data_IF_625961551536
#
_entry.id   IF_625961551536
#
_cell.length_a   1.000
_cell.length_b   1.000
_cell.length_c   1.000
_cell.angle_alpha   90.00
_cell.angle_beta   90.00
_cell.angle_gamma   90.00
#
_symmetry.space_group_name_H-M   'P 1'
#
loop_
_entity.id
_entity.type
_entity.pdbx_description
1 polymer ?
#
# COMPACT_ATOMS: atom_id res chain seq x y z
N UNK A 1 17.02 12.62 28.40
CA UNK A 1 17.69 12.09 28.56
C UNK A 1 18.65 12.26 27.82
N UNK A 2 20.00 12.09 27.73
CA UNK A 2 20.79 12.40 26.52
C UNK A 2 21.66 10.88 26.25
N UNK A 3 21.19 10.48 24.99
CA UNK A 3 21.55 9.37 24.65
C UNK A 3 22.89 8.87 24.19
N UNK A 4 24.01 9.12 25.03
CA UNK A 4 25.21 8.87 24.66
C UNK A 4 25.94 7.28 24.12
N UNK A 5 26.08 6.92 22.65
CA UNK A 5 26.63 5.91 22.82
C UNK A 5 28.23 6.48 22.55
N UNK A 6 29.15 5.60 23.59
CA UNK A 6 30.22 5.85 23.66
C UNK A 6 31.24 5.61 22.38
N UNK A 7 31.72 6.05 21.68
CA UNK A 7 33.07 5.89 20.46
C UNK A 7 32.99 6.78 19.07
N UNK A 8 31.64 7.31 18.89
CA UNK A 8 31.74 8.31 17.64
C UNK A 8 30.77 9.71 17.87
N UNK A 9 31.19 10.67 18.11
CA UNK A 9 31.08 11.89 18.73
C UNK A 9 30.82 12.53 17.44
N UNK A 10 30.11 12.21 16.32
CA UNK A 10 29.05 13.20 15.43
C UNK A 10 28.38 13.79 15.54
N UNK A 11 28.05 15.35 15.84
CA UNK A 11 27.22 16.39 15.81
C UNK A 11 25.98 16.03 15.63
N UNK A 12 25.74 15.22 14.56
CA UNK A 12 24.15 14.68 12.96
C UNK A 12 23.76 13.56 14.35
N UNK A 13 24.57 12.69 15.22
CA UNK A 13 23.96 11.79 16.03
C UNK A 13 23.03 11.96 17.44
N UNK A 14 23.54 13.46 17.91
CA UNK A 14 22.99 13.52 19.34
C UNK A 14 21.61 14.47 19.27
N UNK A 15 20.68 14.05 19.93
CA UNK A 15 19.24 14.23 19.47
C UNK A 15 18.77 14.56 21.27
N UNK A 16 17.93 15.16 21.53
CA UNK A 16 16.83 14.93 22.50
C UNK A 16 15.73 14.78 22.30
N UNK A 17 14.84 13.94 23.52
CA UNK A 17 13.95 13.51 23.26
C UNK A 17 13.40 14.00 24.96
N UNK A 18 12.18 14.70 24.98
CA UNK A 18 11.60 15.41 26.38
C UNK A 18 10.89 13.83 26.52
N UNK A 19 10.18 13.85 27.48
CA UNK A 19 9.04 12.71 27.87
C UNK A 19 7.71 12.90 27.43
N UNK A 20 7.54 13.60 26.97
CA UNK A 20 6.14 14.21 26.03
C UNK A 20 6.82 14.04 24.47
N UNK A 21 8.12 13.85 23.81
CA UNK A 21 8.02 13.10 22.42
C UNK A 21 8.07 11.64 22.48
N UNK A 22 8.25 11.19 23.89
CA UNK A 22 8.50 9.45 24.03
C UNK A 22 7.03 9.35 23.84
N UNK A 23 5.79 9.91 24.86
CA UNK A 23 4.80 9.85 24.98
C UNK A 23 3.74 10.05 23.74
N UNK A 24 4.02 10.43 22.83
CA UNK A 24 3.71 11.17 21.72
C UNK A 24 3.94 9.94 20.72
N UNK A 25 5.24 9.49 20.31
CA UNK A 25 5.97 8.88 19.59
C UNK A 25 5.36 7.31 19.56
N UNK A 26 5.53 6.54 21.08
CA UNK A 26 5.26 5.43 21.84
C UNK A 26 4.05 5.65 22.88
N UNK A 27 2.96 5.98 22.56
CA UNK A 27 2.18 6.11 23.67
C UNK A 27 1.91 4.99 24.60
N UNK A 28 1.68 3.50 23.54
CA UNK A 28 1.43 2.32 23.92
C UNK A 28 2.54 1.33 24.29
N UNK A 29 3.62 1.51 23.86
CA UNK A 29 5.14 0.81 24.25
C UNK A 29 6.15 1.44 25.43
N UNK A 30 5.92 2.75 25.43
CA UNK A 30 6.95 3.70 25.72
C UNK A 30 8.03 3.23 25.91
N UNK A 31 8.45 2.51 24.84
CA UNK A 31 10.13 2.37 24.16
C UNK A 31 10.69 3.83 23.91
N UNK A 32 12.33 3.44 23.89
CA UNK A 32 12.86 4.59 23.58
C UNK A 32 12.88 4.36 21.79
N UNK A 33 12.67 4.99 20.97
CA UNK A 33 12.61 5.32 19.94
C UNK A 33 14.25 5.53 19.65
N UNK A 34 14.95 5.23 18.47
CA UNK A 34 16.29 5.37 17.96
C UNK A 34 16.55 6.08 16.88
N UNK A 35 16.74 7.07 16.74
CA UNK A 35 17.58 7.76 15.52
C UNK A 35 19.24 7.28 15.05
N UNK A 36 19.05 7.32 14.01
CA UNK A 36 20.52 7.76 13.24
C UNK A 36 20.83 8.68 12.90
N UNK A 37 19.98 9.79 12.29
CA UNK A 37 20.86 11.23 12.84
C UNK A 37 19.49 12.30 13.55
N UNK A 38 19.77 12.80 14.09
CA UNK A 38 19.51 14.66 14.17
C UNK A 38 18.09 14.89 13.71
N UNK A 39 18.60 15.13 12.41
CA UNK A 39 17.11 15.52 11.40
C UNK A 39 16.06 14.29 10.97
N UNK A 40 16.50 12.73 11.36
CA UNK A 40 15.50 11.96 11.23
C UNK A 40 14.52 12.20 13.14
N UNK A 41 15.13 12.34 13.56
CA UNK A 41 14.72 12.45 14.82
C UNK A 41 13.81 13.85 15.09
N UNK A 42 13.89 15.12 14.84
CA UNK A 42 13.26 16.43 14.47
C UNK A 42 12.25 16.23 13.73
N UNK A 43 12.12 15.48 12.25
CA UNK A 43 11.48 15.61 11.21
C UNK A 43 10.22 14.46 11.29
N UNK A 44 11.04 13.18 12.22
CA UNK A 44 9.75 12.33 12.72
C UNK A 44 9.22 12.81 14.33
N UNK A 45 10.01 13.81 15.20
CA UNK A 45 8.68 14.27 16.06
C UNK A 45 7.81 15.21 15.60
N UNK A 46 8.17 16.00 14.45
CA UNK A 46 7.67 17.38 13.97
C UNK A 46 6.25 16.42 13.41
N UNK A 47 6.48 15.37 12.79
CA UNK A 47 5.46 14.60 12.48
C UNK A 47 4.13 14.21 13.43
N UNK A 48 4.92 13.42 14.47
CA UNK A 48 3.73 12.98 15.64
C UNK A 48 3.51 14.09 16.40
N UNK A 49 3.90 15.77 16.27
CA UNK A 49 3.15 16.40 16.63
C UNK A 49 1.99 16.99 15.87
N UNK A 50 1.58 16.59 14.75
CA UNK A 50 0.71 17.07 13.52
C UNK A 50 -0.55 15.87 13.52
N UNK A 51 0.06 14.62 13.43
CA UNK A 51 -0.72 13.57 13.23
C UNK A 51 -0.64 12.92 14.60
N UNK A 52 -2.13 12.26 14.81
CA UNK A 52 -2.33 11.17 15.80
C UNK A 52 -1.71 9.90 15.63
N UNK A 53 -1.11 8.70 16.69
CA UNK A 53 -1.06 7.43 15.81
C UNK A 53 -2.20 6.75 15.81
N UNK A 54 -2.28 5.93 14.83
CA UNK A 54 -3.32 4.89 14.95
C UNK A 54 -4.47 4.67 15.25
N UNK A 55 -3.71 3.69 16.74
CA UNK A 55 -4.08 3.44 17.81
C UNK A 55 -3.66 4.14 19.44
N UNK A 56 -4.09 4.74 20.24
CA UNK A 56 -3.88 5.10 21.03
C UNK A 56 -4.09 4.36 22.43
N UNK A 57 -3.55 3.36 22.94
CA UNK A 57 -4.26 2.58 24.05
C UNK A 57 -4.47 3.42 25.38
N UNK A 58 -3.27 4.22 25.45
CA UNK A 58 -3.25 4.84 26.48
C UNK A 58 -4.53 5.52 26.87
N UNK A 59 -5.20 6.50 25.60
CA UNK A 59 -6.40 7.25 25.67
C UNK A 59 -7.78 6.40 25.39
N UNK A 60 -7.38 5.41 24.67
CA UNK A 60 -8.69 4.27 24.30
C UNK A 60 -9.00 4.99 22.73
N UNK A 61 -8.29 5.83 22.32
CA UNK A 61 -8.17 6.32 20.71
C UNK A 61 -8.50 5.43 19.98
N UNK A 62 -9.06 4.86 18.81
CA UNK A 62 -8.96 4.21 17.62
C UNK A 62 -10.27 4.93 16.28
N UNK A 63 -9.19 5.96 16.09
CA UNK A 63 -10.47 6.85 15.29
C UNK A 63 -10.90 6.04 13.99
N UNK A 64 -10.34 4.70 13.40
CA UNK A 64 -10.20 4.25 12.33
C UNK A 64 -11.29 3.07 12.90
N UNK A 65 -11.54 2.15 14.39
CA UNK A 65 -12.00 1.52 14.44
C UNK A 65 -11.47 0.37 14.11
N UNK A 66 -9.90 0.24 13.80
CA UNK A 66 -8.81 -0.81 13.52
C UNK A 66 -8.97 -2.18 14.47
N UNK A 67 -9.10 -3.23 13.53
CA UNK A 67 -9.24 -4.56 14.43
C UNK A 67 -7.99 -5.66 13.38
N UNK A 68 -7.80 -5.73 14.20
CA UNK A 68 -6.23 -7.09 13.08
C UNK A 68 -6.48 -8.49 13.29
N UNK A 69 -6.27 -9.47 12.73
CA UNK A 69 -6.51 -10.65 12.12
C UNK A 69 -5.24 -11.01 11.37
N UNK A 70 -4.53 -12.09 11.69
CA UNK A 70 -3.63 -13.45 11.39
C UNK A 70 -4.56 -14.45 10.97
N UNK A 71 -5.04 -14.31 9.70
CA UNK A 71 -6.12 -15.72 9.29
C UNK A 71 -5.56 -17.07 9.10
N UNK A 72 -4.41 -17.27 8.67
CA UNK A 72 -4.19 -18.95 8.43
C UNK A 72 -2.47 -18.62 9.15
N UNK A 73 -2.48 -19.63 10.00
CA UNK A 73 -1.15 -19.76 10.35
C UNK A 73 -0.40 -20.74 9.67
N UNK A 74 0.99 -21.10 8.73
CA UNK A 74 1.50 -21.80 8.29
C UNK A 74 1.62 -23.50 8.77
N UNK A 75 2.03 -22.94 9.54
CA UNK A 75 1.88 -25.02 10.44
C UNK A 75 0.94 -25.65 11.11
N UNK A 76 0.18 -24.32 12.02
CA UNK A 76 -0.85 -25.04 12.70
C UNK A 76 -2.25 -25.20 11.83
N UNK A 77 -2.15 -24.44 10.85
CA UNK A 77 -3.63 -24.74 9.48
C UNK A 77 -2.95 -25.52 8.47
N UNK A 78 -1.99 -26.56 8.63
CA UNK A 78 -1.29 -26.74 7.53
C UNK A 78 -2.58 -28.05 6.98
N UNK A 79 -3.19 -28.53 7.80
CA UNK A 79 -3.58 -29.50 7.32
C UNK A 79 -5.14 -28.67 6.90
N UNK A 80 -5.22 -27.80 6.53
CA UNK A 80 -6.65 -27.00 5.59
C UNK A 80 -6.35 -27.06 4.31
N UNK A 81 -4.98 -27.33 4.18
CA UNK A 81 -3.96 -26.74 3.06
C UNK A 81 -4.19 -27.58 1.90
N UNK A 82 -4.44 -27.28 0.34
CA UNK A 82 -4.84 -28.37 -0.78
C UNK A 82 -3.52 -27.41 -1.95
N UNK A 83 -3.30 -28.29 -2.31
CA UNK A 83 -2.42 -28.38 -3.52
C UNK A 83 -3.74 -28.45 -4.88
N UNK A 84 -3.29 -27.45 -5.88
CA UNK A 84 -3.55 -28.32 -7.14
C UNK A 84 -4.10 -29.58 -7.61
N UNK A 85 -2.73 -30.04 -7.45
CA UNK A 85 -2.70 -31.46 -7.58
C UNK A 85 -3.92 -32.72 -6.84
N UNK A 86 -3.88 -32.41 -5.97
CA UNK A 86 -5.07 -33.01 -4.90
C UNK A 86 -6.11 -32.59 -4.71
N UNK A 87 -6.85 -31.03 -4.96
CA UNK A 87 -7.81 -30.63 -5.49
C UNK A 87 -8.27 -31.45 -7.33
N UNK A 88 -7.66 -31.41 -8.17
CA UNK A 88 -7.99 -31.85 -9.11
C UNK A 88 -7.63 -33.50 -9.21
N UNK A 89 -7.08 -34.23 -8.37
CA UNK A 89 -7.68 -35.69 -7.62
C UNK A 89 -9.03 -35.84 -7.21
N UNK A 90 -9.40 -34.62 -6.71
CA UNK A 90 -10.65 -34.82 -5.67
C UNK A 90 -11.88 -34.84 -6.63
N UNK A 91 -11.50 -34.52 -8.06
CA UNK A 91 -12.46 -34.10 -8.98
C UNK A 91 -13.27 -32.57 -8.87
N UNK A 92 -12.30 -31.31 -7.86
CA UNK A 92 -12.55 -30.31 -8.74
C UNK A 92 -11.95 -29.65 -9.71
N UNK A 93 -12.61 -27.91 -10.52
CA UNK A 93 -11.75 -27.63 -11.66
C UNK A 93 -11.69 -26.41 -11.27
N UNK A 94 -10.29 -25.75 -11.57
CA UNK A 94 -10.21 -24.38 -11.18
C UNK A 94 -10.58 -23.48 -12.37
N UNK A 95 -11.35 -22.39 -11.59
CA UNK A 95 -11.77 -21.44 -12.54
C UNK A 95 -11.32 -19.90 -11.83
N UNK A 96 -10.12 -19.56 -13.22
CA UNK A 96 -9.33 -18.21 -11.93
C UNK A 96 -8.36 -18.75 -11.59
N UNK A 97 -8.44 -18.56 -10.37
CA UNK A 97 -7.88 -19.15 -9.18
C UNK A 97 -8.30 -19.98 -8.21
N UNK A 98 -9.62 -20.05 -8.45
CA UNK A 98 -10.58 -20.68 -7.07
C UNK A 98 -10.74 -22.04 -7.79
N UNK A 99 -11.18 -23.14 -6.72
CA UNK A 99 -11.36 -24.30 -7.23
C UNK A 99 -13.04 -24.78 -6.85
N UNK A 100 -13.45 -25.40 -7.94
CA UNK A 100 -14.66 -25.53 -7.90
C UNK A 100 -15.42 -27.45 -8.02
N UNK A 101 -16.30 -27.86 -7.29
CA UNK A 101 -17.03 -29.17 -7.62
C UNK A 101 -17.21 -29.35 -8.72
N UNK A 102 -16.61 -30.15 -9.64
CA UNK A 102 -17.11 -30.48 -10.97
C UNK A 102 -18.76 -30.73 -11.18
N UNK A 103 -19.43 -31.26 -10.38
CA UNK A 103 -20.87 -31.62 -10.36
C UNK A 103 -21.65 -30.08 -9.98
N UNK A 104 -20.90 -29.05 -8.78
CA UNK A 104 -21.57 -27.97 -8.45
C UNK A 104 -21.57 -26.84 -9.68
N UNK A 105 -20.84 -27.50 -10.46
CA UNK A 105 -19.93 -25.81 -11.94
C UNK A 105 -20.86 -26.50 -13.04
N UNK A 106 -21.57 -27.95 -12.96
CA UNK A 106 -22.46 -28.23 -14.24
C UNK A 106 -23.70 -27.59 -14.04
N UNK A 107 -24.23 -27.59 -12.72
CA UNK A 107 -25.26 -26.84 -12.30
C UNK A 107 -25.70 -25.03 -12.43
N UNK A 108 -24.32 -24.51 -12.72
CA UNK A 108 -24.29 -23.54 -12.81
C UNK A 108 -24.33 -22.92 -14.55
N UNK A 109 -25.43 -22.30 -15.05
CA UNK A 109 -25.23 -21.92 -16.86
C UNK A 109 -23.82 -21.73 -16.49
N UNK A 110 -23.12 -21.76 -18.06
CA UNK A 110 -22.01 -20.83 -18.62
C UNK A 110 -21.73 -19.46 -18.40
N UNK A 111 -23.04 -18.74 -18.91
CA UNK A 111 -23.24 -17.38 -18.41
C UNK A 111 -23.37 -17.23 -17.32
N UNK A 112 -23.17 -17.62 -16.00
CA UNK A 112 -23.30 -17.76 -14.78
C UNK A 112 -22.04 -17.78 -13.89
N UNK A 113 -20.86 -18.42 -14.44
CA UNK A 113 -19.42 -18.89 -13.47
C UNK A 113 -19.01 -17.86 -13.92
N UNK A 114 -19.01 -16.89 -12.16
CA UNK A 114 -18.40 -15.97 -12.26
C UNK A 114 -18.07 -15.83 -10.81
N UNK A 115 -16.63 -15.52 -10.19
CA UNK A 115 -16.09 -15.28 -8.85
C UNK A 115 -17.08 -15.00 -8.20
N UNK A 116 -17.63 -13.88 -8.39
CA UNK A 116 -18.59 -13.31 -7.76
C UNK A 116 -19.83 -14.09 -7.04
N UNK A 117 -20.35 -14.56 -8.22
CA UNK A 117 -21.45 -16.07 -8.05
C UNK A 117 -21.30 -17.06 -7.55
N UNK A 118 -20.15 -17.63 -7.56
CA UNK A 118 -19.99 -18.96 -6.04
C UNK A 118 -19.55 -18.13 -4.80
N UNK A 119 -18.92 -17.20 -4.65
CA UNK A 119 -18.80 -16.41 -3.28
C UNK A 119 -20.46 -16.44 -2.55
N UNK A 120 -21.59 -16.05 -3.56
CA UNK A 120 -22.76 -15.78 -3.04
C UNK A 120 -23.48 -17.03 -2.85
N UNK A 121 -22.93 -18.52 -3.64
CA UNK A 121 -24.26 -19.33 -3.66
C UNK A 121 -23.66 -19.95 -2.35
N UNK A 122 -22.92 -19.84 -1.54
CA UNK A 122 -22.64 -20.30 0.07
C UNK A 122 -22.70 -21.69 -0.40
N UNK A 123 -21.79 -21.96 -1.30
CA UNK A 123 -21.47 -23.34 -1.78
C UNK A 123 -20.33 -24.03 -0.75
N UNK A 124 -20.41 -25.18 -0.11
CA UNK A 124 -19.44 -26.17 1.07
C UNK A 124 -18.25 -26.47 0.20
N UNK A 125 -18.31 -26.64 -1.04
CA UNK A 125 -17.57 -27.25 -1.79
C UNK A 125 -16.57 -25.87 -2.69
N UNK A 126 -16.35 -25.03 -1.90
CA UNK A 126 -15.18 -24.04 -2.56
C UNK A 126 -14.26 -24.05 -1.81
N UNK A 127 -12.82 -23.91 -2.80
CA UNK A 127 -11.65 -23.58 -2.27
C UNK A 127 -11.33 -22.51 -2.63
N UNK A 128 -10.87 -21.66 -2.20
CA UNK A 128 -10.09 -20.39 -1.87
C UNK A 128 -8.57 -19.87 -2.33
N UNK A 129 -8.22 -19.44 -3.27
CA UNK A 129 -6.40 -19.21 -3.05
C UNK A 129 -5.76 -18.71 -1.61
N UNK A 130 -5.10 -19.19 -1.07
CA UNK A 130 -4.08 -18.93 -0.13
C UNK A 130 -2.91 -17.84 -0.27
N UNK A 131 -3.22 -16.89 -0.06
CA UNK A 131 -2.17 -15.96 -0.33
C UNK A 131 -1.00 -15.19 0.53
N UNK A 132 0.21 -15.10 0.27
CA UNK A 132 1.26 -15.23 1.17
C UNK A 132 1.74 -13.66 0.61
N UNK A 133 2.78 -13.29 1.34
CA UNK A 133 3.49 -11.91 1.52
C UNK A 133 3.68 -11.80 -0.05
N UNK A 134 4.64 -12.57 -0.78
CA UNK A 134 5.53 -12.33 -1.83
C UNK A 134 4.50 -12.45 -3.01
N UNK A 135 3.16 -12.67 -3.06
CA UNK A 135 2.16 -12.60 -4.13
C UNK A 135 1.71 -10.90 -3.97
N UNK A 136 1.75 -10.14 -3.61
CA UNK A 136 1.39 -8.61 -3.15
C UNK A 136 2.75 -7.67 -3.21
N UNK A 137 2.24 -6.76 -3.73
CA UNK A 137 2.86 -5.19 -3.16
C UNK A 137 2.29 -4.18 -3.49
N UNK A 138 2.08 -2.81 -2.85
CA UNK A 138 2.07 -1.63 -2.81
C UNK A 138 0.75 -1.64 -4.27
N UNK A 139 -0.62 -0.58 -3.77
CA UNK A 139 -1.54 -1.27 -4.91
C UNK A 139 -0.91 -2.13 -5.69
N UNK A 140 -0.85 -3.43 -5.93
CA UNK A 140 -0.91 -4.24 -6.85
C UNK A 140 -0.99 -5.86 -5.45
N UNK A 141 -2.51 -6.66 -5.99
CA UNK A 141 -2.59 -7.87 -5.47
C UNK A 141 -2.45 -9.12 -6.49
N UNK A 142 -1.57 -8.43 -7.35
CA UNK A 142 -1.19 -9.35 -8.38
C UNK A 142 0.59 -9.72 -8.44
N UNK A 143 1.06 -8.96 -7.97
CA UNK A 143 2.28 -8.79 -8.03
C UNK A 143 3.19 -10.07 -7.89
N UNK A 144 2.29 -11.40 -7.69
CA UNK A 144 3.51 -12.29 -7.76
C UNK A 144 2.53 -14.11 -7.75
N UNK A 145 3.34 -14.67 -8.84
CA UNK A 145 2.71 -16.02 -8.84
C UNK A 145 3.32 -16.92 -8.80
N UNK A 146 2.75 -17.90 -8.79
CA UNK A 146 3.56 -19.45 -8.07
C UNK A 146 3.39 -20.01 -9.84
N UNK A 147 2.91 -19.70 -10.64
CA UNK A 147 2.29 -20.43 -11.90
C UNK A 147 3.73 -20.51 -12.84
N UNK A 148 4.36 -21.70 -13.06
CA UNK A 148 5.73 -22.31 -13.86
C UNK A 148 6.45 -22.16 -12.34
N UNK A 149 6.73 -22.19 -11.16
CA UNK A 149 7.31 -22.35 -9.70
C UNK A 149 7.25 -23.73 -9.56
N UNK A 150 8.49 -24.59 -10.01
CA UNK A 150 8.62 -25.89 -9.73
C UNK A 150 8.72 -26.30 -8.03
N UNK A 151 9.66 -25.14 -7.41
CA UNK A 151 10.08 -25.69 -5.97
C UNK A 151 9.36 -24.00 -4.79
N UNK A 152 8.84 -24.48 -3.93
CA UNK A 152 8.33 -23.33 -2.89
C UNK A 152 9.40 -22.79 -2.33
N UNK A 153 10.71 -23.28 -2.06
CA UNK A 153 11.62 -22.65 -1.47
C UNK A 153 12.78 -21.13 -1.70
N UNK A 154 11.89 -20.96 -2.89
CA UNK A 154 12.28 -19.57 -3.63
C UNK A 154 11.50 -18.84 -2.83
N UNK A 155 12.43 -17.28 -2.22
CA UNK A 155 11.60 -15.98 -1.35
C UNK A 155 10.94 -15.34 -2.32
N UNK A 156 11.78 -15.31 -3.87
CA UNK A 156 10.83 -14.42 -4.38
C UNK A 156 9.70 -15.52 -5.76
N UNK A 157 9.03 -14.70 -6.21
CA UNK A 157 7.96 -15.09 -7.19
C UNK A 157 8.30 -14.65 -8.65
N UNK A 158 8.37 -14.85 -10.03
CA UNK A 158 8.06 -14.37 -10.82
C UNK A 158 6.71 -13.39 -10.35
N UNK A 159 7.24 -12.20 -11.18
CA UNK A 159 6.36 -10.69 -11.33
C UNK A 159 5.47 -10.91 -13.09
N UNK A 160 4.37 -11.14 -12.39
CA UNK A 160 3.82 -10.89 -14.32
C UNK A 160 3.88 -9.59 -14.60
N UNK A 161 4.24 -9.62 -16.27
CA UNK A 161 4.67 -8.63 -17.14
C UNK A 161 3.28 -7.35 -16.92
N UNK A 162 3.29 -6.18 -17.65
CA UNK A 162 2.57 -4.96 -17.95
C UNK A 162 1.12 -5.81 -19.04
N UNK A 163 1.79 -6.65 -20.13
CA UNK A 163 0.73 -6.88 -20.73
C UNK A 163 0.17 -8.44 -19.48
N UNK A 164 0.36 -8.88 -18.86
CA UNK A 164 -0.41 -9.82 -17.99
C UNK A 164 -1.36 -8.99 -17.01
N UNK A 165 -0.43 -8.14 -16.57
CA UNK A 165 -1.52 -7.03 -15.33
C UNK A 165 -2.73 -6.31 -16.14
N UNK A 166 -2.19 -5.60 -17.81
CA UNK A 166 -3.46 -5.40 -18.29
C UNK A 166 -4.60 -6.31 -18.80
N UNK A 167 -4.51 -7.31 -18.55
CA UNK A 167 -5.54 -8.10 -18.73
C UNK A 167 -6.24 -8.06 -17.45
N UNK A 168 -7.83 -7.88 -17.15
CA UNK A 168 -8.31 -7.94 -16.49
C UNK A 168 -8.92 -8.80 -15.96
N UNK A 169 -8.99 -10.08 -16.35
CA UNK A 169 -9.50 -11.61 -16.01
C UNK A 169 -8.14 -12.38 -15.72
N UNK A 170 -6.81 -11.40 -15.01
CA UNK A 170 -5.41 -12.59 -15.11
C UNK A 170 -5.71 -12.39 -13.78
N UNK A 171 -5.48 -13.42 -13.09
CA UNK A 171 -5.25 -13.85 -11.77
C UNK A 171 -4.01 -14.68 -11.44
N UNK A 172 -3.13 -14.58 -10.05
CA UNK A 172 -2.28 -14.93 -9.57
C UNK A 172 -2.54 -16.55 -9.16
N UNK A 173 -2.04 -17.28 -9.04
CA UNK A 173 -1.87 -18.94 -8.88
C UNK A 173 -1.05 -18.77 -7.81
N UNK A 174 -1.67 -19.33 -6.38
CA UNK A 174 -0.94 -19.42 -5.32
C UNK A 174 -0.73 -20.82 -5.37
N UNK A 175 0.29 -21.46 -4.15
CA UNK A 175 0.62 -22.67 -3.90
C UNK A 175 -0.59 -23.77 -3.46
N UNK A 176 -1.27 -22.94 -2.29
CA UNK A 176 -2.20 -23.83 -2.22
C UNK A 176 -3.38 -22.77 -1.86
N UNK A 177 -4.48 -23.62 -1.66
CA UNK A 177 -6.23 -23.68 -1.88
C UNK A 177 -6.71 -23.44 -0.29
N UNK A 178 -7.63 -23.30 0.27
CA UNK A 178 -8.05 -23.12 1.37
C UNK A 178 -9.54 -23.31 1.44
N UNK A 179 -9.99 -23.85 2.52
CA UNK A 179 -12.23 -24.23 2.66
C UNK A 179 -12.60 -23.06 2.41
N UNK A 180 -13.80 -22.54 1.29
CA UNK A 180 -14.29 -21.30 1.71
C UNK A 180 -14.67 -21.12 3.20
N UNK A 181 -15.47 -21.83 3.48
CA UNK A 181 -16.06 -21.76 4.93
C UNK A 181 -15.34 -21.72 6.36
N UNK A 182 -13.78 -22.05 5.89
CA UNK A 182 -12.74 -21.73 6.77
C UNK A 182 -12.49 -19.69 6.70
N UNK A 183 -12.31 -19.43 5.66
CA UNK A 183 -11.75 -18.31 5.66
C UNK A 183 -13.46 -17.28 5.91
N UNK A 184 -14.48 -17.72 5.81
CA UNK A 184 -15.51 -17.16 6.26
C UNK A 184 -15.97 -16.66 7.81
N UNK A 185 -15.70 -18.36 8.01
CA UNK A 185 -15.32 -18.75 9.86
C UNK A 185 -14.74 -17.43 10.77
N UNK A 186 -13.61 -17.58 10.06
CA UNK A 186 -12.27 -16.18 10.44
C UNK A 186 -12.57 -15.23 10.14
N UNK A 187 -13.43 -14.53 8.83
CA UNK A 187 -13.82 -13.27 9.05
C UNK A 187 -15.11 -12.98 9.73
N UNK A 188 -15.69 -13.86 10.13
CA UNK A 188 -16.98 -13.80 10.91
C UNK A 188 -17.37 -12.31 10.79
N UNK A 189 -18.06 -11.12 10.77
CA UNK A 189 -19.05 -10.35 10.65
C UNK A 189 -18.26 -9.48 9.47
N UNK A 190 -16.74 -10.03 9.00
CA UNK A 190 -16.85 -9.46 7.65
C UNK A 190 -17.33 -9.53 6.22
N UNK A 191 -18.53 -8.67 5.93
CA UNK A 191 -19.32 -8.80 4.97
C UNK A 191 -18.58 -8.18 3.64
N UNK A 192 -17.96 -7.76 3.28
CA UNK A 192 -17.03 -7.05 2.16
C UNK A 192 -16.58 -8.14 1.36
N UNK A 193 -16.64 -8.20 0.37
CA UNK A 193 -16.03 -8.63 -1.09
C UNK A 193 -14.57 -8.52 -1.22
N UNK A 194 -13.46 -7.99 -0.15
CA UNK A 194 -12.36 -7.66 -0.67
C UNK A 194 -12.01 -7.72 1.11
N UNK A 195 -10.55 -7.37 1.38
CA UNK A 195 -9.62 -7.57 2.25
C UNK A 195 -8.80 -6.31 2.11
N UNK A 196 -8.04 -6.36 3.00
CA UNK A 196 -6.69 -5.26 3.10
C UNK A 196 -5.98 -5.70 4.36
N UNK A 197 -4.58 -6.55 3.31
CA UNK A 197 -3.46 -6.29 4.02
C UNK A 197 -2.26 -6.06 3.92
N UNK A 198 -1.37 -6.28 4.71
CA UNK A 198 0.16 -5.93 4.29
C UNK A 198 1.30 -7.29 4.17
N UNK A 199 2.49 -7.08 4.47
CA UNK A 199 3.44 -7.61 4.49
C UNK A 199 4.26 -7.71 5.59
N UNK A 200 4.14 -8.50 6.73
CA UNK A 200 4.98 -8.26 7.82
C UNK A 200 6.29 -9.17 7.65
N UNK A 201 6.66 -9.64 7.00
CA UNK A 201 8.34 -9.55 6.36
C UNK A 201 8.75 -8.34 5.87
N UNK A 202 9.63 -7.50 6.67
CA UNK A 202 9.97 -6.22 6.20
C UNK A 202 11.27 -5.70 7.14
N UNK A 203 12.02 -4.63 6.47
CA UNK A 203 13.14 -4.22 7.26
C UNK A 203 13.22 -2.57 7.05
N UNK A 204 14.07 -1.66 7.72
CA UNK A 204 14.38 -0.26 7.71
C UNK A 204 15.28 -0.25 6.15
N UNK A 205 15.44 -1.30 5.77
CA UNK A 205 16.78 -1.14 4.23
C UNK A 205 16.12 -1.57 2.95
N UNK A 206 14.86 -1.83 2.90
CA UNK A 206 14.16 -2.72 1.73
C UNK A 206 13.32 -1.45 1.29
N UNK A 207 13.24 -1.68 -0.19
CA UNK A 207 12.56 -0.85 -1.19
C UNK A 207 11.65 0.06 -1.04
N UNK A 208 10.50 -0.53 -0.09
CA UNK A 208 9.20 -0.43 1.35
C UNK A 208 9.80 -0.78 2.31
N UNK A 209 8.88 -0.21 3.01
CA UNK A 209 9.28 -1.03 4.63
C UNK A 209 7.95 -1.46 4.80
N UNK A 210 6.99 -0.36 4.74
CA UNK A 210 5.60 -0.66 4.84
C UNK A 210 4.94 -0.60 3.30
N UNK A 211 4.31 -2.25 3.19
CA UNK A 211 3.77 -2.32 2.02
C UNK A 211 2.26 -3.36 2.00
N UNK A 212 1.30 -2.11 1.63
CA UNK A 212 -0.29 -2.64 1.74
C UNK A 212 -0.97 -3.23 0.64
N UNK A 213 -1.87 -3.95 0.86
CA UNK A 213 -2.53 -4.44 -0.60
C UNK A 213 -3.81 -4.33 -0.13
N UNK A 214 -4.93 -3.83 -1.02
CA UNK A 214 -6.35 -4.03 -1.06
C UNK A 214 -6.43 -5.54 -1.91
N UNK A 215 -7.03 -6.63 -1.69
CA UNK A 215 -7.45 -7.84 -2.11
C UNK A 215 -8.56 -8.63 -2.15
N UNK A 216 -9.05 -9.46 -3.12
CA UNK A 216 -10.21 -9.86 -3.31
C UNK A 216 -10.53 -10.80 -2.08
N UNK A 217 -11.50 -10.61 -1.64
CA UNK A 217 -12.28 -12.13 -0.39
C UNK A 217 -11.33 -13.94 -0.63
N UNK A 218 -10.40 -13.62 0.29
CA UNK A 218 -9.63 -15.00 -0.35
C UNK A 218 -8.74 -15.43 1.11
N UNK A 219 -8.43 -16.77 1.19
CA UNK A 219 -7.35 -16.48 2.30
C UNK A 219 -5.74 -16.15 2.36
N UNK A 220 -5.66 -15.52 3.63
CA UNK A 220 -4.50 -14.99 3.74
C UNK A 220 -3.34 -15.46 4.73
N UNK A 221 -2.40 -16.15 4.55
CA UNK A 221 -1.44 -16.53 5.16
C UNK A 221 -1.05 -15.14 6.87
N UNK A 222 -1.02 -15.94 7.67
CA UNK A 222 -0.42 -14.83 8.98
C UNK A 222 1.14 -14.01 8.17
N UNK A 223 1.54 -14.24 7.45
CA UNK A 223 2.29 -13.00 6.87
C UNK A 223 2.05 -11.68 6.30
N UNK A 224 0.97 -12.49 5.81
CA UNK A 224 -0.14 -10.99 5.29
C UNK A 224 -1.44 -10.99 6.29
N UNK A 225 -1.13 -10.34 7.35
CA UNK A 225 -1.93 -9.73 8.34
C UNK A 225 -2.87 -8.81 7.66
N UNK A 226 -4.17 -8.52 8.09
CA UNK A 226 -5.92 -8.19 7.46
C UNK A 226 -5.58 -7.29 8.42
N UNK A 227 -5.63 -5.75 7.89
CA UNK A 227 -6.38 -4.63 8.92
C UNK A 227 -7.73 -4.69 8.75
N UNK A 228 -8.90 -4.62 9.43
CA UNK A 228 -10.31 -4.78 9.37
C UNK A 228 -10.48 -3.23 10.11
N UNK A 229 -10.94 -2.14 8.68
CA UNK A 229 -11.59 -0.90 9.07
C UNK A 229 -13.22 -1.12 9.56
N UNK A 230 -13.57 -0.43 10.72
CA UNK A 230 -14.89 0.26 10.58
C UNK A 230 -14.91 1.13 10.15
N UNK A 231 -15.35 1.77 9.07
CA UNK A 231 -15.59 2.85 8.44
C UNK A 231 -15.95 2.56 6.54
N UNK A 232 -16.45 3.57 6.19
CA UNK A 232 -16.94 3.43 4.59
C UNK A 232 -15.63 3.06 3.35
N UNK A 233 -16.09 2.54 2.35
CA UNK A 233 -14.81 2.45 1.55
C UNK A 233 -14.09 3.57 0.66
N UNK A 234 -14.90 4.67 0.61
CA UNK A 234 -13.86 6.34 -0.04
C UNK A 234 -13.07 6.17 1.35
N UNK A 235 -13.66 6.42 2.40
CA UNK A 235 -12.44 6.51 3.36
C UNK A 235 -11.16 5.80 3.61
N UNK A 236 -11.47 4.09 3.13
CA UNK A 236 -10.46 3.21 2.97
C UNK A 236 -9.58 3.43 2.26
N UNK A 237 -10.02 3.87 1.02
CA UNK A 237 -9.40 4.53 -0.27
C UNK A 237 -8.19 5.76 0.46
N UNK A 238 -8.95 6.24 1.16
CA UNK A 238 -7.97 6.95 1.83
C UNK A 238 -7.04 6.93 2.85
N UNK A 239 -7.52 5.86 4.02
CA UNK A 239 -6.52 5.28 4.76
C UNK A 239 -5.72 4.34 3.84
N UNK A 240 -6.08 3.86 2.97
CA UNK A 240 -5.37 3.06 2.42
C UNK A 240 -3.83 3.24 1.29
N UNK A 241 -4.49 4.62 0.83
CA UNK A 241 -3.47 5.72 0.41
C UNK A 241 -2.26 5.97 1.11
N UNK A 242 -2.55 6.53 2.21
CA UNK A 242 -1.78 7.20 3.54
C UNK A 242 -0.66 5.67 3.72
N UNK A 243 -1.25 4.98 4.37
CA UNK A 243 -0.57 4.27 4.66
C UNK A 243 0.89 3.59 3.68
N UNK A 244 0.26 3.24 2.47
CA UNK A 244 1.64 3.14 1.60
C UNK A 244 2.05 4.44 0.55
N UNK A 245 1.85 5.65 1.33
CA UNK A 245 2.84 6.99 1.31
C UNK A 245 4.28 7.08 1.88
N UNK A 246 5.20 7.65 0.39
CA UNK A 246 6.80 7.45 1.27
C UNK A 246 6.73 8.09 2.51
N UNK A 247 5.69 9.43 2.89
CA UNK A 247 6.11 9.97 4.64
C UNK A 247 5.57 8.63 5.59
N UNK A 248 4.84 7.61 5.27
CA UNK A 248 3.92 6.75 6.33
C UNK A 248 5.59 5.98 6.34
N UNK A 249 6.12 5.52 5.16
CA UNK A 249 7.24 4.39 5.09
C UNK A 249 8.40 5.09 5.61
N UNK A 250 9.07 6.46 5.73
CA UNK A 250 9.67 6.70 6.11
C UNK A 250 9.81 6.81 8.00
N UNK A 251 8.68 6.98 8.54
CA UNK A 251 8.59 7.21 10.01
C UNK A 251 8.25 5.33 10.51
N UNK A 252 7.99 4.55 9.44
CA UNK A 252 7.88 3.57 9.67
C UNK A 252 9.59 2.47 9.68
N UNK A 253 10.47 3.17 8.91
CA UNK A 253 11.84 2.93 8.63
C UNK A 253 12.59 3.27 10.19
N UNK A 254 12.05 4.61 10.58
CA UNK A 254 12.67 4.62 12.18
C UNK A 254 12.23 4.46 12.93
N UNK A 255 11.13 3.34 12.93
CA UNK A 255 10.04 2.62 14.16
C UNK A 255 10.46 0.93 14.13
N UNK A 256 10.86 0.66 13.35
CA UNK A 256 11.24 -0.82 13.00
C UNK A 256 12.67 -0.92 13.29
N UNK A 257 12.98 -1.68 14.11
CA UNK A 257 14.15 -2.37 14.58
C UNK A 257 14.53 -3.77 13.92
N UNK A 258 13.64 -4.44 13.34
CA UNK A 258 13.83 -5.76 13.23
C UNK A 258 13.08 -6.46 11.96
N UNK A 259 12.72 -7.47 11.54
CA UNK A 259 12.05 -8.08 10.54
C UNK A 259 10.58 -8.53 10.25
N UNK A 260 9.95 -7.54 11.15
CA UNK A 260 8.57 -7.68 11.21
C UNK A 260 7.89 -6.28 11.44
N UNK A 261 7.05 -5.72 10.85
CA UNK A 261 6.44 -4.85 11.29
C UNK A 261 5.76 -5.14 12.52
N UNK A 262 4.50 -6.00 12.19
CA UNK A 262 3.63 -6.16 13.62
C UNK A 262 2.54 -5.28 13.62
N UNK A 263 1.70 -6.19 14.94
CA UNK A 263 0.12 -5.06 15.05
C UNK A 263 0.62 -3.58 16.21
N UNK A 264 1.85 -4.06 17.07
CA UNK A 264 2.41 -3.35 18.29
C UNK A 264 3.26 -2.10 17.34
N UNK A 265 4.11 -2.46 16.51
CA UNK A 265 4.48 -1.00 15.61
C UNK A 265 3.22 -0.28 14.93
N UNK A 266 2.49 -0.96 14.32
CA UNK A 266 1.43 -0.49 13.24
C UNK A 266 0.40 0.64 14.38
N UNK A 267 -0.14 0.30 15.46
CA UNK A 267 -1.13 0.79 16.06
C UNK A 267 -0.39 2.09 16.82
N UNK A 268 0.91 2.25 16.37
CA UNK A 268 1.65 3.44 16.76
C UNK A 268 2.23 4.31 16.11
N UNK A 269 2.16 4.40 14.48
CA UNK A 269 2.57 4.57 13.47
C UNK A 269 1.49 6.25 13.19
N UNK A 270 1.74 7.07 12.69
CA UNK A 270 1.08 8.44 12.98
C UNK A 270 0.50 8.16 11.30
N UNK A 271 -1.23 7.99 11.68
CA UNK A 271 -1.74 7.91 10.36
C UNK A 271 -3.02 9.39 10.75
N UNK A 272 -3.19 9.73 9.93
CA UNK A 272 -4.19 10.82 9.48
C UNK A 272 -5.29 10.92 9.82
N UNK A 273 -6.33 10.67 10.71
CA UNK A 273 -7.52 10.72 11.30
C UNK A 273 -8.62 10.45 10.35
N UNK A 274 -9.70 10.29 10.17
CA UNK A 274 -10.76 10.37 9.20
C UNK A 274 -11.91 11.72 8.82
N UNK A 275 -11.20 12.60 9.98
CA UNK A 275 -11.39 14.04 9.75
C UNK A 275 -10.42 14.50 9.21
N UNK A 276 -9.12 14.36 8.55
CA UNK A 276 -8.42 15.20 7.88
C UNK A 276 -9.27 14.99 6.44
N UNK A 277 -10.16 14.36 5.89
CA UNK A 277 -10.34 14.20 4.59
C UNK A 277 -11.86 14.56 4.62
N UNK A 278 -11.16 15.91 3.92
CA UNK A 278 -12.67 16.70 3.07
C UNK A 278 -13.11 16.05 1.97
N UNK A 279 -14.15 17.17 1.66
CA UNK A 279 -14.68 16.65 -0.10
C UNK A 279 -13.24 16.56 -0.80
N UNK A 280 -12.83 18.15 -0.69
CA UNK A 280 -11.27 18.31 -1.76
C UNK A 280 -10.71 17.10 -1.63
N UNK A 281 -10.65 16.41 -0.18
CA UNK A 281 -9.33 14.82 -0.22
C UNK A 281 -9.80 14.06 -1.33
N UNK A 282 -11.44 13.68 -0.86
CA UNK A 282 -11.75 12.40 -1.17
C UNK A 282 -11.78 12.91 -2.87
N UNK A 283 -11.85 13.82 -3.74
CA UNK A 283 -12.18 13.81 -5.04
C UNK A 283 -10.75 13.68 -5.80
N UNK A 284 -9.62 14.32 -4.97
CA UNK A 284 -8.59 14.18 -5.40
C UNK A 284 -7.44 12.64 -5.07
N UNK A 285 -8.07 11.83 -3.98
CA UNK A 285 -7.47 11.03 -3.46
C UNK A 285 -7.98 9.24 -4.09
N UNK A 286 -9.28 9.43 -3.78
CA UNK A 286 -10.38 8.37 -4.38
C UNK A 286 -9.77 8.03 -6.07
N UNK A 287 -10.27 8.76 -6.82
CA UNK A 287 -10.11 8.19 -7.96
C UNK A 287 -8.99 7.55 -8.45
N UNK A 288 -7.81 8.22 -7.84
CA UNK A 288 -6.16 7.74 -8.30
C UNK A 288 -6.53 6.57 -7.62
N UNK A 289 -6.47 6.14 -6.73
CA UNK A 289 -6.73 5.04 -5.56
C UNK A 289 -7.53 3.89 -6.27
N UNK A 290 -8.51 4.15 -6.79
CA UNK A 290 -9.47 3.23 -7.64
C UNK A 290 -8.66 2.85 -9.26
N UNK A 291 -7.90 4.02 -9.69
CA UNK A 291 -7.10 3.39 -10.68
C UNK A 291 -5.68 2.62 -10.44
N UNK A 292 -5.13 2.53 -9.52
CA UNK A 292 -4.30 1.99 -9.16
C UNK A 292 -4.80 0.53 -8.55
N UNK A 293 -6.28 0.24 -7.94
CA UNK A 293 -6.57 -0.93 -7.58
C UNK A 293 -7.05 -1.62 -8.12
N UNK A 294 -8.55 -0.81 -8.89
CA UNK A 294 -9.28 -2.05 -9.46
C UNK A 294 -8.87 -1.99 -10.86
N UNK A 295 -7.67 -2.59 -10.96
CA UNK A 295 -7.40 -3.35 -12.60
C UNK A 295 -7.78 -4.35 -13.10
N UNK A 296 -8.47 -5.43 -12.21
CA UNK A 296 -9.34 -6.68 -12.40
C UNK A 296 -10.52 -6.98 -11.54
N UNK A 297 -10.78 -7.98 -12.46
CA UNK A 297 -12.81 -8.24 -12.23
C UNK A 297 -12.82 -8.38 -10.73
N UNK A 298 -11.80 -9.23 -10.59
CA UNK A 298 -11.66 -9.67 -8.50
C UNK A 298 -11.61 -8.89 -7.38
N UNK A 299 -11.51 -7.68 -8.00
CA UNK A 299 -11.63 -6.13 -6.99
C UNK A 299 -12.84 -5.42 -7.69
N UNK A 300 -13.79 -5.67 -8.43
CA UNK A 300 -15.17 -5.25 -8.49
C UNK A 300 -15.71 -4.96 -7.17
N UNK A 301 -15.50 -6.07 -6.23
CA UNK A 301 -16.72 -5.73 -5.06
C UNK A 301 -15.91 -4.25 -4.17
N UNK A 302 -14.49 -4.26 -4.47
CA UNK A 302 -13.89 -2.80 -3.93
C UNK A 302 -14.56 -1.95 -4.77
N UNK A 303 -14.32 -1.63 -5.81
CA UNK A 303 -15.15 -0.25 -6.80
C UNK A 303 -16.51 -0.42 -6.67
N UNK A 304 -17.46 -1.56 -6.52
CA UNK A 304 -18.88 -1.12 -6.23
C UNK A 304 -19.14 -0.91 -5.05
N UNK A 305 -18.64 -1.48 -3.48
CA UNK A 305 -18.38 -0.57 -2.72
C UNK A 305 -18.00 1.05 -2.48
N UNK A 306 -17.27 1.62 -3.20
CA UNK A 306 -16.54 2.87 -3.40
C UNK A 306 -17.41 4.02 -3.80
N UNK A 307 -17.80 3.39 -5.31
CA UNK A 307 -19.34 3.64 -5.94
C UNK A 307 -20.41 4.15 -5.33
N UNK A 308 -21.24 3.04 -4.23
CA UNK A 308 -22.25 2.68 -3.71
C UNK A 308 -21.82 4.49 -2.53
N UNK A 309 -20.86 4.18 -1.93
CA UNK A 309 -20.73 5.35 -0.71
C UNK A 309 -19.97 6.90 -1.01
N UNK A 310 -19.98 6.79 -2.41
CA UNK A 310 -19.76 7.75 -3.27
C UNK A 310 -20.37 9.34 -3.38
N UNK A 311 -20.45 10.28 -3.14
CA UNK A 311 -21.67 11.06 -3.73
C UNK A 311 -21.32 11.59 -5.01
N UNK A 312 -22.24 12.61 -5.32
CA UNK A 312 -22.65 12.86 -6.98
C UNK A 312 -21.12 13.51 -7.26
N UNK A 313 -20.60 14.23 -6.70
CA UNK A 313 -19.36 14.82 -6.90
C UNK A 313 -18.09 13.65 -7.33
N UNK A 314 -18.30 13.26 -6.30
CA UNK A 314 -16.87 12.13 -6.38
C UNK A 314 -17.48 11.21 -7.29
N UNK A 315 -18.65 10.38 -7.84
CA UNK A 315 -18.73 9.69 -9.04
C UNK A 315 -18.26 10.36 -10.27
N UNK A 316 -18.79 11.35 -10.29
CA UNK A 316 -18.49 11.98 -10.85
C UNK A 316 -16.82 12.60 -11.62
N UNK A 317 -16.05 12.72 -10.70
CA UNK A 317 -14.46 12.69 -10.52
C UNK A 317 -13.82 11.34 -10.41
N UNK A 318 -14.51 9.89 -10.26
CA UNK A 318 -14.43 8.22 -10.70
C UNK A 318 -14.26 8.41 -12.16
N UNK A 319 -15.66 8.89 -12.34
CA UNK A 319 -15.64 8.63 -13.95
C UNK A 319 -14.85 9.43 -14.90
N UNK A 320 -14.42 10.61 -14.55
CA UNK A 320 -13.47 11.58 -15.22
C UNK A 320 -11.84 10.52 -15.25
N UNK A 321 -11.48 9.77 -14.15
CA UNK A 321 -10.19 9.63 -14.23
C UNK A 321 -10.45 8.16 -14.96
N UNK A 322 -11.78 7.12 -15.48
CA UNK A 322 -11.86 6.16 -15.99
C UNK A 322 -11.79 6.79 -17.42
N UNK A 323 -12.46 7.50 -17.54
CA UNK A 323 -12.40 7.99 -19.34
C UNK A 323 -10.47 8.67 -19.42
N UNK A 324 -10.28 9.29 -18.68
CA UNK A 324 -8.89 9.71 -19.13
C UNK A 324 -7.95 8.68 -19.08
N UNK A 325 -8.30 7.61 -18.08
CA UNK A 325 -7.16 5.73 -18.28
C UNK A 325 -7.41 5.35 -19.47
N UNK A 326 -8.57 5.39 -20.00
CA UNK A 326 -9.16 5.07 -21.31
C UNK A 326 -8.59 5.69 -22.50
N UNK A 327 -8.62 6.76 -22.40
CA UNK A 327 -8.07 7.77 -23.69
C UNK A 327 -6.41 7.29 -23.55
N UNK A 328 -5.91 7.79 -22.30
CA UNK A 328 -4.39 7.61 -22.20
C UNK A 328 -3.29 5.95 -22.98
N UNK A 329 -4.41 4.46 -22.87
CA UNK A 329 -3.96 3.49 -22.61
C UNK A 329 -4.22 3.00 -23.78
N UNK A 330 -4.77 3.64 -25.59
CA UNK A 330 -4.87 3.56 -26.30
C UNK A 330 -6.12 2.48 -26.60
N UNK A 331 -7.06 2.17 -26.78
CA UNK A 331 -8.32 1.89 -27.88
C UNK A 331 -9.16 0.53 -27.17
N UNK A 332 -10.31 0.74 -27.76
CA UNK A 332 -11.14 -0.46 -27.64
C UNK A 332 -11.25 -1.63 -27.06
N UNK A 333 -11.36 -1.46 -25.49
CA UNK A 333 -11.94 -2.05 -24.41
C UNK A 333 -13.32 -2.32 -24.80
N UNK A 334 -13.74 -3.67 -25.17
CA UNK A 334 -14.89 -4.25 -25.42
C UNK A 334 -15.67 -4.89 -23.80
N UNK A 335 -16.80 -3.87 -23.55
CA UNK A 335 -16.94 -4.19 -22.51
C UNK A 335 -17.45 -5.84 -22.57
N UNK A 336 -17.38 -6.70 -21.42
CA UNK A 336 -17.68 -7.88 -20.94
C UNK A 336 -19.06 -7.87 -20.89
N UNK A 337 -19.67 -8.40 -21.60
CA UNK A 337 -21.25 -8.58 -22.00
C UNK A 337 -21.74 -8.76 -20.75
N UNK A 338 -21.73 -9.00 -19.73
CA UNK A 338 -22.05 -9.25 -18.28
C UNK A 338 -22.14 -8.23 -17.16
N UNK A 339 -21.80 -7.24 -17.79
CA UNK A 339 -22.28 -5.90 -16.72
C UNK A 339 -23.15 -5.09 -17.53
N UNK A 340 -24.50 -5.11 -18.27
CA UNK A 340 -24.85 -3.60 -18.84
C UNK A 340 -25.93 -3.91 -17.83
N UNK A 341 -25.78 -2.38 -17.40
CA UNK A 341 -27.27 -1.63 -17.20
C UNK A 341 -27.01 -0.56 -16.19
N UNK A 342 -26.28 -1.04 -15.28
CA UNK A 342 -26.13 0.63 -14.09
C UNK A 342 -25.32 1.73 -14.13
N UNK A 343 -25.88 2.66 -13.56
CA UNK A 343 -24.85 4.08 -13.59
C UNK A 343 -23.45 3.74 -12.74
N UNK A 344 -23.11 2.92 -12.27
CA UNK A 344 -22.26 2.86 -11.50
C UNK A 344 -21.23 1.31 -12.26
N UNK A 345 -21.45 1.16 -13.07
CA UNK A 345 -20.61 -0.23 -14.07
C UNK A 345 -19.56 -0.13 -14.84
N UNK A 346 -18.68 0.77 -14.26
CA UNK A 346 -17.49 0.87 -14.52
C UNK A 346 -16.56 -0.24 -15.14
N UNK A 347 -15.62 -0.79 -16.01
CA UNK A 347 -14.94 -1.51 -16.26
C UNK A 347 -13.25 -1.35 -15.69
N UNK A 348 -12.97 -2.68 -14.93
CA UNK A 348 -11.66 -2.28 -14.47
C UNK A 348 -10.60 -1.22 -15.44
N UNK A 349 -10.03 -0.53 -14.56
CA UNK A 349 -8.84 -0.01 -15.26
C UNK A 349 -7.88 -0.15 -15.70
N UNK A 350 -7.44 0.01 -17.04
CA UNK A 350 -6.46 -0.94 -18.00
C UNK A 350 -5.07 -0.35 -17.20
N UNK A 351 -4.36 -1.34 -16.95
CA UNK A 351 -2.85 -1.09 -16.29
C UNK A 351 -2.15 -0.50 -17.48
N UNK A 352 -1.34 0.47 -17.30
CA UNK A 352 -0.31 1.00 -17.35
C UNK A 352 0.80 1.97 -16.11
N UNK A 353 1.64 1.13 -16.53
CA UNK A 353 3.12 1.41 -15.94
C UNK A 353 3.32 2.56 -15.70
N UNK A 354 3.52 3.40 -16.48
CA UNK A 354 4.06 4.77 -16.18
C UNK A 354 2.89 5.54 -15.84
N UNK A 355 1.74 5.26 -16.22
CA UNK A 355 0.32 6.22 -15.37
C UNK A 355 0.47 5.69 -13.73
N UNK A 356 0.88 4.71 -13.95
CA UNK A 356 0.24 4.31 -12.44
C UNK A 356 1.71 4.88 -11.15
N UNK A 357 3.42 4.89 -12.28
CA UNK A 357 4.17 5.85 -11.05
C UNK A 357 3.54 7.21 -10.68
N UNK A 358 3.21 8.09 -11.99
CA UNK A 358 2.56 9.00 -11.27
C UNK A 358 1.35 9.15 -11.00
N UNK A 359 0.58 8.83 -11.02
CA UNK A 359 -0.31 8.45 -9.66
C UNK A 359 -0.06 8.41 -8.42
N UNK A 360 1.09 6.92 -8.37
CA UNK A 360 1.58 6.95 -6.64
C UNK A 360 2.21 8.67 -6.87
N UNK A 361 3.07 8.95 -7.61
CA UNK A 361 3.87 10.39 -7.13
C UNK A 361 2.96 11.28 -6.64
N UNK A 362 1.74 11.74 -7.19
CA UNK A 362 0.94 12.28 -7.03
C UNK A 362 0.60 12.01 -5.59
N UNK A 363 -0.43 10.56 -5.33
CA UNK A 363 -0.81 10.42 -3.98
C UNK A 363 0.75 10.79 -2.77
N UNK A 364 2.16 10.47 -3.00
CA UNK A 364 2.57 10.64 -2.78
C UNK A 364 3.37 12.16 -2.06
N UNK A 365 3.24 13.02 -3.15
CA UNK A 365 3.36 14.06 -2.80
C UNK A 365 2.60 14.81 -2.10
N UNK A 366 0.68 14.46 -2.17
CA UNK A 366 -0.07 14.83 -1.96
C UNK A 366 -0.14 14.92 -0.02
N UNK A 367 0.03 13.19 0.04
CA UNK A 367 0.12 12.89 1.34
C UNK A 367 1.75 13.53 2.28
N UNK A 368 2.10 14.51 1.64
CA UNK A 368 3.35 15.24 2.73
C UNK A 368 2.85 16.39 2.74
N UNK A 369 1.86 16.71 1.89
CA UNK A 369 1.34 18.39 2.37
C UNK A 369 0.13 17.79 3.64
N UNK A 370 -0.58 16.47 3.66
CA UNK A 370 -1.34 16.30 4.56
C UNK A 370 -0.81 16.16 5.68
N UNK A 371 0.74 15.65 5.49
CA UNK A 371 1.40 15.54 7.23
C UNK A 371 2.49 17.01 7.61
N UNK A 372 1.78 17.85 6.72
CA UNK A 372 2.13 19.11 7.10
C UNK A 372 3.85 19.30 6.42
N UNK A 373 4.26 18.66 5.49
CA UNK A 373 5.27 18.92 4.97
C UNK A 373 5.83 19.85 4.32
N UNK A 374 7.28 20.44 4.22
CA UNK A 374 7.93 21.40 3.38
C UNK A 374 8.41 20.60 2.35
N UNK A 375 7.99 21.45 1.19
CA UNK A 375 9.39 20.70 -0.13
C UNK A 375 10.63 20.36 0.04
N UNK A 376 11.24 21.03 1.11
CA UNK A 376 12.66 20.80 1.72
C UNK A 376 12.69 19.62 2.63
N UNK A 377 11.31 18.92 3.45
CA UNK A 377 11.38 18.04 3.87
C UNK A 377 11.08 16.72 3.55
N UNK A 378 10.24 17.13 2.57
CA UNK A 378 9.74 16.18 1.03
C UNK A 378 11.07 15.69 0.37
N UNK A 379 12.10 16.71 -0.29
CA UNK A 379 13.32 16.16 -0.57
C UNK A 379 14.05 15.78 0.35
N UNK A 380 14.22 15.74 1.82
CA UNK A 380 14.96 15.01 2.57
C UNK A 380 14.66 13.60 2.80
N UNK A 381 13.27 13.30 2.67
CA UNK A 381 12.57 12.05 2.59
C UNK A 381 12.99 11.27 1.54
N UNK A 382 13.01 11.82 0.32
CA UNK A 382 13.24 11.29 -0.79
C UNK A 382 14.81 10.86 -0.88
N UNK A 383 15.57 11.78 -0.58
CA UNK A 383 16.83 11.68 -0.74
C UNK A 383 17.41 12.84 0.06
N UNK A 384 18.25 12.28 1.52
CA UNK A 384 18.78 13.41 2.37
C UNK A 384 20.04 13.76 1.66
N UNK A 385 20.86 13.57 0.69
CA UNK A 385 22.12 13.95 -0.15
C UNK A 385 21.52 14.38 -0.95
N UNK A 386 20.46 15.13 -1.14
CA UNK A 386 19.87 16.37 -2.06
C UNK A 386 19.95 17.65 -1.22
N UNK A 387 19.99 17.31 0.05
CA UNK A 387 19.97 19.14 1.00
C UNK A 387 21.35 19.35 0.83
N UNK A 388 21.49 20.64 0.94
CA UNK A 388 22.59 21.56 1.51
C UNK A 388 22.81 21.69 2.99
N UNK A 389 24.32 21.71 2.97
CA UNK A 389 24.72 21.95 4.47
C UNK A 389 23.87 22.81 5.21
N UNK A 390 23.34 23.91 5.00
CA UNK A 390 22.23 25.21 5.37
C UNK A 390 21.24 24.12 5.33
N UNK A 391 20.51 23.94 4.68
CA UNK A 391 18.90 22.85 4.36
C UNK A 391 19.30 21.98 6.05
N UNK A 392 20.18 21.13 6.00
CA UNK A 392 20.24 20.18 6.79
C UNK A 392 20.37 20.86 8.28
N UNK A 393 21.03 22.04 8.43
CA UNK A 393 21.56 22.55 10.04
C UNK A 393 19.80 22.61 10.84
N UNK A 394 18.84 22.99 9.84
CA UNK A 394 17.75 22.79 10.94
C UNK A 394 16.79 22.62 9.72
N UNK A 395 16.10 21.19 9.77
CA UNK A 395 15.20 20.43 9.02
C UNK A 395 13.84 21.10 9.04
N UNK A 396 13.28 22.01 9.70
CA UNK A 396 12.18 22.55 10.06
C UNK A 396 11.87 24.17 9.70
N UNK A 397 13.04 24.67 9.75
CA UNK A 397 13.10 25.93 9.15
C UNK A 397 12.65 25.89 7.66
N UNK A 398 11.25 26.31 7.28
CA UNK A 398 10.77 27.02 5.80
C UNK A 398 11.71 26.97 4.80
N UNK A 399 12.89 27.48 5.23
CA UNK A 399 13.97 28.11 4.68
C UNK A 399 14.71 27.05 3.24
N UNK A 400 14.72 27.23 2.03
CA UNK A 400 15.20 26.49 1.15
C UNK A 400 16.18 27.20 0.28
N UNK A 401 17.28 26.32 0.07
CA UNK A 401 18.43 27.37 -0.84
C UNK A 401 18.15 26.94 -1.84
N UNK A 402 17.67 25.39 -2.49
CA UNK A 402 17.49 24.83 -3.89
C UNK A 402 16.10 25.36 -4.08
N UNK A 403 16.29 26.47 -5.20
CA UNK A 403 15.15 27.13 -5.98
C UNK A 403 14.38 25.67 -7.25
N UNK A 404 15.33 25.29 -7.57
CA UNK A 404 14.89 24.30 -8.90
C UNK A 404 15.10 23.09 -8.12
N UNK A 405 14.57 22.08 -7.54
CA UNK A 405 15.14 20.75 -7.10
C UNK A 405 14.86 19.67 -8.61
N UNK A 406 14.36 20.31 -9.28
CA UNK A 406 14.40 19.05 -10.89
C UNK A 406 15.54 19.31 -11.64
N UNK A 407 16.25 20.27 -12.05
CA UNK A 407 17.63 20.41 -12.03
C UNK A 407 18.33 19.48 -12.17
N UNK A 408 18.24 17.82 -12.74
CA UNK A 408 18.99 17.19 -12.90
C UNK A 408 20.79 16.99 -12.57
N UNK A 409 21.09 18.39 -13.15
CA UNK A 409 22.40 18.04 -13.28
C UNK A 409 22.95 18.97 -11.63
N UNK A 410 22.55 19.34 -11.01
CA UNK A 410 22.53 20.16 -9.86
C UNK A 410 22.10 19.07 -8.94
N UNK A 411 21.23 18.54 -8.85
CA UNK A 411 20.74 17.30 -7.79
C UNK A 411 22.29 16.32 -8.15
N UNK A 412 22.51 16.29 -9.24
CA UNK A 412 23.61 15.17 -9.12
C UNK A 412 25.15 15.82 -8.30
N UNK A 413 25.56 16.90 -8.91
CA UNK A 413 26.56 17.67 -8.20
C UNK A 413 26.07 17.43 -6.85
N UNK A 414 25.39 18.64 -5.87
CA UNK A 414 24.39 17.88 -4.49
C UNK A 414 24.74 16.65 -3.84
N UNK A 415 24.29 15.36 -4.20
CA UNK A 415 24.07 14.33 -4.01
C UNK A 415 25.85 13.94 -3.90
N UNK A 416 26.23 14.19 -5.00
CA UNK A 416 27.83 13.22 -5.39
C UNK A 416 28.78 14.07 -3.86
N UNK A 417 28.66 15.51 -3.49
CA UNK A 417 29.22 16.50 -3.22
C UNK A 417 28.49 16.02 -1.49
N UNK A 418 27.82 15.57 -1.17
CA UNK A 418 27.24 15.46 -0.05
C UNK A 418 27.95 14.50 0.68
N UNK A 419 27.95 14.86 2.46
CA UNK A 419 28.60 13.84 3.48
C UNK A 419 27.45 13.37 4.65
N UNK A 420 26.29 13.51 3.93
CA UNK A 420 25.36 12.69 4.54
C UNK A 420 25.22 11.32 4.81
N UNK A 421 25.11 10.83 6.21
CA UNK A 421 25.81 9.73 6.33
C UNK A 421 24.93 8.34 5.90
N UNK A 422 23.71 8.87 5.56
CA UNK A 422 22.65 7.84 5.33
C UNK A 422 21.31 8.18 4.07
N UNK A 423 20.75 7.60 3.61
CA UNK A 423 19.36 7.52 2.49
C UNK A 423 18.34 7.00 3.10
N UNK A 424 17.39 7.84 3.04
CA UNK A 424 15.92 6.81 3.41
C UNK A 424 15.28 5.69 2.24
N UNK A 425 15.72 5.79 1.14
CA UNK A 425 14.97 4.54 0.01
C UNK A 425 16.06 4.72 -0.39
N UNK A 426 17.36 4.02 -0.22
CA UNK A 426 18.69 3.63 -1.26
C UNK A 426 17.89 2.39 -2.10
N UNK A 427 17.71 1.34 -1.62
CA UNK A 427 17.75 0.19 -2.69
C UNK A 427 16.47 0.80 -3.85
N UNK A 428 15.32 1.57 -3.44
CA UNK A 428 14.38 2.05 -4.45
C UNK A 428 15.29 3.05 -5.55
N UNK A 429 15.92 4.10 -4.39
CA UNK A 429 17.20 4.92 -5.60
C UNK A 429 17.96 3.96 -6.45
N UNK A 430 19.17 3.15 -6.06
CA UNK A 430 19.56 2.49 -6.70
C UNK A 430 18.42 1.26 -7.69
N UNK A 431 17.50 0.87 -7.49
CA UNK A 431 17.30 0.19 -8.12
C UNK A 431 16.27 0.86 -9.60
N UNK A 432 15.62 2.36 -9.52
CA UNK A 432 15.25 3.38 -10.75
C UNK A 432 16.83 3.56 -11.17
N UNK A 433 17.84 4.03 -10.33
CA UNK A 433 19.14 4.65 -11.27
C UNK A 433 19.69 3.45 -12.12
N UNK A 434 19.07 2.37 -11.87
CA UNK A 434 19.80 0.90 -12.92
C UNK A 434 18.61 0.57 -14.05
N UNK A 435 17.12 0.88 -13.63
CA UNK A 435 16.29 0.43 -14.50
C UNK A 435 16.07 2.04 -15.83
N UNK A 436 16.24 3.11 -15.01
CA UNK A 436 15.90 4.40 -15.78
C UNK A 436 16.82 5.61 -16.09
N UNK A 437 17.84 4.59 -15.09
CA UNK A 437 19.18 6.27 -14.97
C UNK A 437 18.93 7.40 -14.85
N UNK A 438 17.79 7.66 -14.07
CA UNK A 438 17.78 8.69 -12.91
C UNK A 438 16.63 7.88 -11.63
N UNK A 439 16.89 9.10 -10.67
CA UNK A 439 15.94 8.63 -9.42
C UNK A 439 14.87 9.24 -9.55
N UNK A 440 13.78 8.10 -10.54
CA UNK A 440 12.48 8.58 -11.31
C UNK A 440 11.34 8.71 -10.20
N UNK A 441 11.31 7.92 -9.24
CA UNK A 441 10.49 8.68 -8.47
C UNK A 441 10.64 9.83 -7.64
N UNK A 442 11.46 10.12 -6.99
CA UNK A 442 12.17 11.97 -6.81
C UNK A 442 11.67 12.52 -7.56
N UNK A 443 11.95 12.43 -9.07
CA UNK A 443 11.49 13.39 -10.25
C UNK A 443 10.20 13.61 -9.98
N UNK A 444 9.17 12.69 -10.23
CA UNK A 444 7.76 12.53 -10.58
C UNK A 444 6.82 13.20 -8.71
N UNK A 445 7.71 13.12 -7.88
CA UNK A 445 6.70 13.34 -6.71
C UNK A 445 7.46 14.80 -6.74
N UNK A 446 8.76 15.63 -7.05
CA UNK A 446 8.82 16.90 -7.03
C UNK A 446 7.87 17.76 -8.16
N UNK A 447 8.01 16.62 -9.52
CA UNK A 447 6.63 17.20 -10.09
C UNK A 447 5.15 17.59 -9.74
N UNK A 448 4.77 16.00 -9.19
CA UNK A 448 3.31 16.26 -8.85
C UNK A 448 3.38 17.59 -7.86
N UNK A 449 4.76 17.48 -6.30
CA UNK A 449 4.62 18.81 -5.60
C UNK A 449 4.42 20.05 -6.56
N UNK A 450 5.24 20.45 -7.43
CA UNK A 450 5.47 22.01 -7.83
C UNK A 450 3.72 21.81 -8.35
N UNK A 451 3.31 21.21 -9.20
CA UNK A 451 1.94 21.21 -9.97
C UNK A 451 0.75 21.52 -8.59
N UNK A 452 0.63 20.86 -7.68
CA UNK A 452 -0.29 21.46 -6.90
C UNK A 452 -0.04 22.45 -5.72
N UNK A 453 1.43 22.95 -5.94
CA UNK A 453 1.83 24.53 -5.58
C UNK A 453 1.15 25.44 -6.14
N UNK A 454 0.98 25.24 -7.75
CA UNK A 454 0.53 26.09 -8.77
C UNK A 454 -0.85 26.04 -8.59
N UNK A 455 -1.97 25.04 -8.33
CA UNK A 455 -3.43 24.92 -8.58
C UNK A 455 -3.44 25.29 -6.88
N UNK A 456 -2.61 25.56 -6.13
CA UNK A 456 -3.14 25.96 -4.54
C UNK A 456 -3.78 24.93 -3.53
N UNK A 457 -3.24 23.60 -4.21
CA UNK A 457 -3.76 22.78 -3.24
C UNK A 457 -3.01 22.35 -2.19
#
# INVERSE_FOLDING_TARGET
>A
MMILRSNQLYPRRLFTLSADDIARINPNTRTLPVFRTRQDAELTKAIYRRVPVLVNEARGENPWGVRFLAMFHMSNDSHLFRTRAELEAQGYRLVGNVFVKADELERIPKERRTFSAFLLSGAQSLYLPLYEAKMIWHYDHRFGTYEGVTSRSSTQLPTPDDRRHADPSFVVQPWYWVPAHEVEARLGEWKRGWLLGFRDVTNATNERTAVFSLLPRVGANHKVPLVLLVTNSVLTSCWYANVNSLVFDFVTRQKIGGTSLGFFILRQLPVLPPSAYTQKELRFIVPRVLELVYTAWDMAPFAADVWEAADADLRAAIRAQWEANAAATSSHFQPHPRIAGGEGDLPPFRWESERRARLQAELDAYYARLYGLTRKQLRYILDPADLTARELEDILDPWEEVTDPLNLQAYRKRTTQSDFPGESFRVLKEKEMRHYGEYRTRRLVLEAWNRLEEQGE
#
